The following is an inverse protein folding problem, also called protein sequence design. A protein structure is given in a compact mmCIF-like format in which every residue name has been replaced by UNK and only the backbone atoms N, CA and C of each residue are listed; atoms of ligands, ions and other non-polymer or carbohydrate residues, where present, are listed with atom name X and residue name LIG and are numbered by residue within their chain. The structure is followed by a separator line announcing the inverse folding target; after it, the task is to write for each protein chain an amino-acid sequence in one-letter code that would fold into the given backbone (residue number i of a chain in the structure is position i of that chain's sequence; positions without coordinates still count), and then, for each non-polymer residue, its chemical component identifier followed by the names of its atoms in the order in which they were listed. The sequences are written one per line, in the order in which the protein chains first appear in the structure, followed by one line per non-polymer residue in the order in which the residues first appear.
data_IF_912424342952
#
_entry.id   IF_912424342952
#
_cell.length_a   1.000
_cell.length_b   1.000
_cell.length_c   1.000
_cell.angle_alpha   90.00
_cell.angle_beta   90.00
_cell.angle_gamma   90.00
#
_symmetry.space_group_name_H-M   'P 1'
#
loop_
_entity.id
_entity.type
_entity.pdbx_description
1 polymer ?
#
# COMPACT_ATOMS: atom_id res chain seq x y z
N UNK A 1 8.71 10.01 -0.63
CA UNK A 1 7.56 10.33 -1.42
C UNK A 1 7.62 11.50 -1.26
N UNK A 2 7.92 12.53 -1.93
CA UNK A 2 7.66 14.38 -1.93
C UNK A 2 5.68 14.09 -2.83
N UNK A 3 5.25 14.96 -1.75
CA UNK A 3 3.92 15.42 -1.78
C UNK A 3 3.17 16.72 -1.50
N UNK A 4 2.03 16.86 -1.52
CA UNK A 4 1.40 18.48 -1.28
C UNK A 4 1.25 18.60 0.08
N UNK A 5 1.48 19.64 0.79
CA UNK A 5 0.80 19.82 2.30
C UNK A 5 -0.22 20.82 1.81
N UNK A 6 -0.42 22.33 2.57
CA UNK A 6 -1.59 23.15 1.77
C UNK A 6 -0.26 23.82 1.04
N UNK A 7 -0.54 24.02 -0.36
CA UNK A 7 -0.10 24.87 -1.40
C UNK A 7 -0.60 25.94 -1.71
N UNK A 8 -2.22 25.84 -1.09
CA UNK A 8 -2.89 27.17 -1.02
C UNK A 8 -2.80 27.98 -2.52
N UNK A 9 -2.77 28.91 -2.82
CA UNK A 9 -2.55 29.56 -4.20
C UNK A 9 -1.22 29.85 -5.00
N UNK A 10 -0.42 28.79 -4.69
CA UNK A 10 0.75 28.50 -5.55
C UNK A 10 0.60 27.05 -6.06
N UNK A 11 1.42 27.15 -7.38
CA UNK A 11 1.46 25.94 -8.22
C UNK A 11 1.97 24.47 -7.02
N UNK A 12 0.81 23.69 -6.51
CA UNK A 12 1.33 22.48 -6.27
C UNK A 12 3.00 21.84 -7.10
N UNK A 13 2.85 22.05 -8.18
CA UNK A 13 3.66 20.80 -8.75
C UNK A 13 5.08 21.57 -8.60
N UNK A 14 5.56 22.92 -8.56
CA UNK A 14 6.20 23.94 -8.76
C UNK A 14 7.16 24.02 -7.03
N UNK A 15 6.17 23.53 -6.27
CA UNK A 15 6.33 23.90 -4.43
C UNK A 15 7.32 22.48 -4.17
N UNK A 16 6.56 21.08 -5.19
CA UNK A 16 6.89 19.38 -4.88
C UNK A 16 8.62 19.32 -5.78
N UNK A 17 8.27 20.51 -6.78
CA UNK A 17 9.46 19.81 -7.60
C UNK A 17 10.96 20.84 -7.02
N UNK A 18 10.86 21.71 -6.45
CA UNK A 18 11.27 22.36 -5.34
C UNK A 18 12.34 21.82 -4.28
N UNK A 19 11.05 20.66 -3.69
CA UNK A 19 11.74 19.95 -2.61
C UNK A 19 12.41 19.12 -3.17
N UNK A 20 11.91 18.02 -4.24
CA UNK A 20 12.61 17.29 -4.73
C UNK A 20 14.16 17.61 -4.65
N UNK A 21 14.39 18.47 -5.90
CA UNK A 21 15.53 19.19 -6.16
C UNK A 21 16.33 18.90 -5.01
N UNK A 22 16.19 19.45 -3.25
CA UNK A 22 17.33 19.48 -2.31
C UNK A 22 17.16 17.83 -1.61
N UNK A 23 15.97 17.46 -2.45
CA UNK A 23 16.55 16.23 -1.79
C UNK A 23 17.35 15.18 -2.34
N UNK A 24 17.09 15.44 -3.50
CA UNK A 24 17.97 15.18 -4.44
C UNK A 24 19.69 15.30 -4.49
N UNK A 25 19.68 16.56 -4.16
CA UNK A 25 20.51 17.11 -3.72
C UNK A 25 21.69 16.61 -2.55
N UNK A 26 20.82 16.45 -1.66
CA UNK A 26 20.95 16.23 0.01
C UNK A 26 21.35 14.48 -0.18
N UNK A 27 20.52 13.65 -1.06
CA UNK A 27 20.72 11.96 -1.44
C UNK A 27 20.54 12.21 -2.38
N UNK A 28 21.64 11.84 -3.06
CA UNK A 28 21.76 11.46 -4.60
C UNK A 28 21.60 10.15 -5.03
N UNK A 29 21.31 9.37 -4.52
CA UNK A 29 21.36 8.06 -4.11
C UNK A 29 19.78 7.39 -3.65
N UNK A 30 19.09 8.78 -2.85
CA UNK A 30 17.78 7.69 -2.37
C UNK A 30 16.57 7.73 -3.28
N UNK A 31 16.05 6.64 -3.06
CA UNK A 31 14.54 6.75 -3.89
C UNK A 31 13.35 7.63 -3.63
N UNK A 32 13.83 8.85 -4.61
CA UNK A 32 12.83 9.78 -4.45
C UNK A 32 12.11 9.85 -5.35
N UNK A 33 10.81 10.00 -4.36
CA UNK A 33 9.40 9.60 -5.57
C UNK A 33 8.62 11.08 -5.39
N UNK A 34 7.75 10.95 -6.30
CA UNK A 34 6.56 12.42 -6.33
C UNK A 34 5.41 11.76 -6.35
N UNK A 35 4.48 12.44 -5.54
CA UNK A 35 3.01 12.30 -5.68
C UNK A 35 2.20 13.38 -5.68
N UNK A 36 1.31 13.53 -6.64
CA UNK A 36 0.11 14.73 -6.90
C UNK A 36 -0.61 14.94 -5.50
N UNK A 37 -0.78 13.75 -4.99
CA UNK A 37 -1.82 13.60 -3.94
C UNK A 37 -0.95 13.44 -2.54
N UNK A 38 -1.81 13.82 -1.60
CA UNK A 38 -1.34 13.17 -0.27
C UNK A 38 -1.86 12.18 0.21
N UNK A 39 -2.85 11.43 -0.34
CA UNK A 39 -4.12 10.42 -0.07
C UNK A 39 -2.51 9.22 -0.65
N UNK A 40 -3.06 9.41 -2.18
CA UNK A 40 -1.92 8.78 -3.18
C UNK A 40 -0.66 8.11 -2.41
N UNK A 41 0.14 9.57 -2.24
CA UNK A 41 1.40 9.50 -1.20
C UNK A 41 1.85 8.40 0.07
N UNK A 42 0.49 8.28 0.65
CA UNK A 42 0.47 7.77 1.63
C UNK A 42 0.25 6.35 0.83
N UNK A 43 -0.88 6.15 0.51
CA UNK A 43 -0.94 4.84 -0.01
C UNK A 43 0.27 3.95 -1.11
N UNK A 44 1.17 4.57 -1.79
CA UNK A 44 1.95 4.31 -2.39
C UNK A 44 3.54 3.71 -0.84
N UNK A 45 3.51 4.76 -0.09
CA UNK A 45 4.53 4.34 0.92
C UNK A 45 4.67 3.42 2.02
N UNK A 46 2.73 3.09 2.04
CA UNK A 46 2.23 1.77 2.97
C UNK A 46 2.54 0.39 1.80
N UNK A 47 2.05 0.55 1.02
CA UNK A 47 2.30 -0.22 0.02
C UNK A 47 3.87 -1.01 -0.33
N UNK A 48 4.70 0.17 -0.41
CA UNK A 48 5.85 -0.26 -0.48
C UNK A 48 6.69 -0.81 0.85
N UNK A 49 6.11 -0.17 2.00
CA UNK A 49 6.54 -1.08 2.96
C UNK A 49 6.73 -2.32 3.28
N UNK A 50 7.82 -2.75 3.87
CA UNK A 50 7.90 -4.35 4.14
C UNK A 50 7.85 -4.92 5.56
N UNK A 51 7.89 -5.64 6.34
CA UNK A 51 7.67 -6.01 7.43
C UNK A 51 9.19 -5.78 7.74
N UNK A 52 8.95 -4.69 9.38
CA UNK A 52 10.30 -4.02 9.63
C UNK A 52 10.35 -3.00 9.61
N UNK A 53 10.21 -2.27 8.59
CA UNK A 53 10.20 -1.19 8.19
C UNK A 53 9.18 0.09 9.00
N UNK A 54 9.66 1.23 9.09
CA UNK A 54 8.30 2.39 9.83
C UNK A 54 8.39 3.46 8.97
N UNK A 55 7.70 3.62 8.45
CA UNK A 55 6.90 4.89 7.55
C UNK A 55 6.01 5.90 8.55
N UNK A 56 6.68 7.21 8.37
CA UNK A 56 6.60 8.49 8.83
C UNK A 56 6.50 9.25 8.08
N UNK A 57 4.69 9.53 8.22
CA UNK A 57 4.22 11.44 7.19
C UNK A 57 4.52 12.02 8.21
N UNK A 58 5.27 13.63 7.35
CA UNK A 58 5.70 14.65 7.81
C UNK A 58 4.86 15.80 7.40
N UNK A 59 5.42 16.63 8.07
CA UNK A 59 4.55 18.44 7.41
C UNK A 59 3.03 18.76 8.19
N UNK A 60 1.99 18.09 8.42
CA UNK A 60 0.82 18.18 8.75
C UNK A 60 0.69 18.07 10.20
N UNK A 61 1.50 17.27 10.95
CA UNK A 61 1.78 16.80 12.47
C UNK A 61 -0.34 16.50 12.43
N UNK A 62 -0.69 17.41 13.69
CA UNK A 62 -1.93 17.15 13.71
C UNK A 62 -2.92 17.76 13.36
N UNK A 63 -2.78 18.67 12.05
CA UNK A 63 -3.61 19.11 11.54
C UNK A 63 -5.14 18.18 10.93
N UNK A 64 -6.18 19.06 10.55
CA UNK A 64 -7.18 17.86 10.03
C UNK A 64 -7.77 18.41 8.52
N UNK A 65 -6.92 19.34 8.40
CA UNK A 65 -7.23 19.92 7.50
C UNK A 65 -6.20 20.27 6.01
N UNK A 66 -6.53 20.82 4.98
CA UNK A 66 -5.86 20.93 3.53
C UNK A 66 -6.38 21.94 2.90
N UNK A 67 -5.82 22.87 2.78
CA UNK A 67 -5.75 24.40 2.67
C UNK A 67 -5.48 24.29 0.81
N UNK A 68 -6.12 24.24 -0.19
CA UNK A 68 -5.88 24.58 -2.02
C UNK A 68 -6.58 25.12 -2.43
N UNK A 69 -6.05 26.02 -3.05
CA UNK A 69 -6.44 27.82 -3.17
C UNK A 69 -6.82 28.28 -1.74
N UNK A 70 -8.58 28.39 -2.21
CA UNK A 70 -9.79 29.03 -1.14
C UNK A 70 -10.42 28.01 -0.35
N UNK A 71 -10.20 26.75 -0.76
CA UNK A 71 -11.12 25.60 0.11
C UNK A 71 -10.09 24.93 0.82
N UNK A 72 -10.70 24.86 1.94
CA UNK A 72 -10.39 23.45 2.97
C UNK A 72 -10.78 22.36 2.75
N UNK A 73 -10.06 21.15 2.67
CA UNK A 73 -10.22 19.76 2.72
C UNK A 73 -9.90 19.59 4.07
N UNK A 74 -11.25 18.51 4.40
CA UNK A 74 -11.04 17.39 5.45
C UNK A 74 -9.97 16.59 5.27
N UNK A 75 -9.03 16.32 5.86
CA UNK A 75 -7.48 15.96 5.97
C UNK A 75 -6.94 15.57 6.95
N UNK A 76 -6.69 14.17 7.69
CA UNK A 76 -6.14 13.82 8.72
C UNK A 76 -4.96 12.59 8.31
N UNK A 77 -3.36 12.94 8.45
CA UNK A 77 -2.27 12.06 7.93
C UNK A 77 -2.97 10.73 8.98
N UNK A 78 -3.41 10.50 10.00
CA UNK A 78 -3.81 9.58 11.02
C UNK A 78 -4.68 8.47 9.90
N UNK A 79 -5.79 9.24 10.08
CA UNK A 79 -7.15 8.66 9.47
C UNK A 79 -6.27 7.88 7.94
N UNK A 80 -5.62 8.66 7.05
CA UNK A 80 -5.17 8.10 5.73
C UNK A 80 -4.26 7.09 6.11
N UNK A 81 -3.39 7.08 6.93
CA UNK A 81 -2.65 6.15 7.49
C UNK A 81 -3.21 4.78 7.99
N UNK A 82 -3.94 4.91 8.51
CA UNK A 82 -5.07 3.65 9.09
C UNK A 82 -5.79 3.20 7.99
N UNK A 83 -6.56 3.96 7.05
CA UNK A 83 -7.17 3.36 5.59
C UNK A 83 -6.12 3.03 4.60
N UNK A 84 -5.08 2.97 4.11
CA UNK A 84 -3.93 2.42 3.62
C UNK A 84 -3.30 1.20 4.41
N UNK A 85 -3.22 1.03 5.16
CA UNK A 85 -3.13 0.21 6.12
C UNK A 85 -4.01 -1.11 6.16
N UNK A 86 -4.98 -0.88 6.42
CA UNK A 86 -6.40 -2.17 6.18
C UNK A 86 -6.70 -2.25 4.96
N UNK A 87 -6.62 -1.52 3.81
CA UNK A 87 -6.37 -1.99 2.35
C UNK A 87 -5.60 -3.12 2.31
N UNK A 88 -4.50 -2.64 2.76
CA UNK A 88 -2.70 -3.42 2.31
C UNK A 88 -2.85 -4.62 3.44
N UNK A 89 -3.52 -5.03 4.52
CA UNK A 89 -4.15 -6.05 5.31
C UNK A 89 -4.94 -6.92 4.65
N UNK A 90 -6.52 -5.88 4.10
CA UNK A 90 -7.39 -7.05 3.06
C UNK A 90 -6.81 -7.44 2.40
N UNK A 91 -6.04 -6.70 1.70
CA UNK A 91 -5.16 -7.60 0.19
C UNK A 91 -3.99 -8.79 0.21
N UNK A 92 -3.56 -8.86 1.49
CA UNK A 92 -2.62 -9.96 2.15
C UNK A 92 -3.70 -11.10 2.25
N UNK A 93 -4.52 -11.11 3.29
CA UNK A 93 -5.81 -11.77 3.92
C UNK A 93 -6.44 -12.35 2.60
N UNK A 94 -7.08 -11.82 1.40
CA UNK A 94 -7.12 -12.10 0.65
C UNK A 94 -6.36 -13.12 -0.50
N UNK A 95 -5.28 -12.41 -0.67
CA UNK A 95 -4.33 -13.48 -1.34
C UNK A 95 -3.61 -14.73 -0.50
N UNK A 96 -3.93 -15.15 1.01
CA UNK A 96 -3.37 -15.79 1.50
C UNK A 96 -4.37 -16.86 1.79
N UNK A 97 -5.82 -16.42 1.50
CA UNK A 97 -7.03 -17.31 1.20
C UNK A 97 -7.27 -17.92 -0.21
N UNK A 98 -6.95 -17.17 -1.20
CA UNK A 98 -6.93 -17.56 -2.54
C UNK A 98 -5.67 -18.70 -2.69
N UNK A 99 -4.48 -19.04 -2.40
CA UNK A 99 -3.54 -19.82 -1.93
C UNK A 99 -3.89 -20.99 -1.72
N UNK A 100 -4.56 -21.01 0.20
CA UNK A 100 -5.29 -22.14 0.62
C UNK A 100 -6.64 -22.97 -0.15
N UNK A 101 -6.96 -22.16 -0.64
CA UNK A 101 -8.99 -22.86 -1.74
C UNK A 101 -8.68 -23.60 -2.54
N UNK A 102 -6.98 -23.39 -3.08
CA UNK A 102 -6.57 -24.57 -4.36
C UNK A 102 -6.02 -25.61 -4.00
N UNK A 103 -5.62 -25.88 -2.36
CA UNK A 103 -5.12 -26.41 -2.62
C UNK A 103 -6.36 -28.39 -1.84
N UNK A 104 -7.43 -27.79 -1.82
CA UNK A 104 -7.99 -28.69 -1.34
C UNK A 104 -9.18 -29.54 -2.20
N UNK A 105 -8.76 -29.07 -3.52
CA UNK A 105 -9.51 -29.98 -4.63
C UNK A 105 -8.57 -31.12 -5.46
N UNK A 106 -7.48 -31.43 -4.87
CA UNK A 106 -6.67 -32.17 -5.57
C UNK A 106 -6.42 -32.98 -4.25
N UNK A 107 -7.31 -33.75 -3.67
CA UNK A 107 -7.07 -35.59 -3.13
C UNK A 107 -8.34 -35.53 -2.70
N UNK A 108 -8.63 -36.42 -3.28
CA UNK A 108 -9.60 -37.75 -3.11
C UNK A 108 -9.91 -38.25 -4.25
N UNK A 109 -8.82 -39.23 -5.22
CA UNK A 109 -9.11 -39.99 -5.52
C UNK A 109 -8.60 -41.15 -5.29
N UNK A 110 -9.04 -42.01 -4.07
CA UNK A 110 -8.64 -43.59 -3.77
C UNK A 110 -8.56 -44.07 -5.06
N UNK A 111 -7.58 -45.18 -4.69
CA UNK A 111 -7.51 -46.48 -6.04
C UNK A 111 -8.47 -47.60 -5.34
N UNK A 112 -9.47 -48.04 -6.38
CA UNK A 112 -9.93 -49.13 -6.39
C UNK A 112 -9.63 -50.64 -6.37
N UNK A 113 -9.21 -50.87 -5.03
CA UNK A 113 -8.75 -52.52 -5.11
C UNK A 113 -9.77 -53.35 -5.87
N UNK A 114 -9.16 -53.65 -7.28
CA UNK A 114 -9.70 -54.71 -7.87
C UNK A 114 -9.46 -55.99 -6.91
N UNK A 115 -10.69 -56.89 -6.59
CA UNK A 115 -11.35 -58.13 -5.87
C UNK A 115 -11.49 -58.85 -7.52
N UNK A 116 -9.92 -59.79 -7.26
CA UNK A 116 -10.15 -60.69 -8.47
C UNK A 116 -10.97 -62.34 -7.63
N UNK A 117 -11.67 -62.68 -8.16
CA UNK A 117 -12.27 -64.37 -7.32
C UNK A 117 -11.42 -65.00 -7.67
N UNK A 118 -10.17 -65.74 -6.53
CA UNK A 118 -9.61 -66.91 -7.09
C UNK A 118 -10.66 -68.24 -7.27
N UNK A 119 -10.63 -69.03 -8.32
CA UNK A 119 -11.52 -69.75 -8.48
C UNK A 119 -10.50 -70.96 -8.14
N UNK A 120 -10.75 -71.72 -7.03
CA UNK A 120 -10.26 -73.16 -6.57
C UNK A 120 -10.88 -73.99 -7.78
N UNK A 121 -9.57 -74.68 -8.51
CA UNK A 121 -10.48 -75.91 -9.15
C UNK A 121 -10.08 -77.34 -8.12
#
# INVERSE_FOLDING_TARGET
VVTDDNPRTEDPATIRAAVIKGAREANPDGDIREADSRAKAIDEVVAWAQPGDAVIVVGKGHEVGQLIGDTMHHFDDREEMARALDEVLRQSADGASARYGDNDKKSHTLPQEQNEPKEHA
#
